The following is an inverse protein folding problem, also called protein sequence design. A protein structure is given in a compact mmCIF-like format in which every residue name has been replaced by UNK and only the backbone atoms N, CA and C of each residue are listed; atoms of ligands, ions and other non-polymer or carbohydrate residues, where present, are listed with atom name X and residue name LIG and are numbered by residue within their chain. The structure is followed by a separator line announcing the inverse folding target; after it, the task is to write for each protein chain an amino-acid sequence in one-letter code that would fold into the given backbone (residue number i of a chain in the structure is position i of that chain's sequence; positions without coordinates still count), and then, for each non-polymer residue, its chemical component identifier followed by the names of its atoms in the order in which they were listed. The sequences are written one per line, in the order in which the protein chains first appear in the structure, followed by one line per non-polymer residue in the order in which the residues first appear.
data_IF_867423574356
#
_entry.id   IF_867423574356
#
_cell.length_a   1.000
_cell.length_b   1.000
_cell.length_c   1.000
_cell.angle_alpha   90.00
_cell.angle_beta   90.00
_cell.angle_gamma   90.00
#
_symmetry.space_group_name_H-M   'P 1'
#
loop_
_entity.id
_entity.type
_entity.pdbx_description
1 polymer ?
#
# COMPACT_ATOMS: atom_id res chain seq x y z
N UNK A 1 -15.81 -6.33 -48.92
CA UNK A 1 -15.05 -7.06 -47.05
C UNK A 1 -13.68 -6.09 -46.57
N UNK A 2 -13.98 -4.94 -46.02
CA UNK A 2 -12.67 -4.08 -46.02
C UNK A 2 -13.16 -3.68 -44.76
N UNK A 3 -14.34 -3.03 -44.21
CA UNK A 3 -14.66 -1.95 -42.93
C UNK A 3 -14.68 -2.48 -41.43
N UNK A 4 -14.73 -3.89 -41.59
CA UNK A 4 -14.53 -4.84 -40.24
C UNK A 4 -13.41 -5.06 -39.65
N UNK A 5 -12.32 -5.09 -40.84
CA UNK A 5 -10.74 -5.60 -39.73
C UNK A 5 -10.26 -4.27 -39.51
N UNK A 6 -10.38 -3.30 -39.98
CA UNK A 6 -10.39 -1.58 -38.98
C UNK A 6 -10.48 -1.81 -37.58
N UNK A 7 -11.98 -2.21 -37.24
CA UNK A 7 -12.48 -2.30 -36.20
C UNK A 7 -11.92 -2.95 -35.48
N UNK A 8 -11.48 -4.70 -35.83
CA UNK A 8 -11.48 -5.63 -34.82
C UNK A 8 -10.04 -5.31 -34.56
N UNK A 9 -9.41 -4.46 -35.07
CA UNK A 9 -7.57 -4.54 -35.35
C UNK A 9 -7.27 -3.05 -34.13
N UNK A 10 -8.45 -2.34 -34.28
CA UNK A 10 -7.88 -1.10 -33.41
C UNK A 10 -8.72 -1.83 -31.61
N UNK A 11 -9.37 -2.45 -31.85
CA UNK A 11 -10.03 -3.03 -30.95
C UNK A 11 -9.31 -3.69 -29.81
N UNK A 12 -8.30 -4.63 -30.83
CA UNK A 12 -7.57 -5.80 -30.20
C UNK A 12 -5.87 -4.46 -29.44
N UNK A 13 -6.00 -3.34 -30.51
CA UNK A 13 -4.72 -2.72 -29.97
C UNK A 13 -5.39 -2.22 -28.65
N UNK A 14 -6.55 -1.43 -28.29
CA UNK A 14 -7.22 -1.21 -27.38
C UNK A 14 -7.22 -1.84 -25.76
N UNK A 15 -6.88 -3.26 -26.10
CA UNK A 15 -7.19 -4.28 -25.23
C UNK A 15 -5.51 -4.55 -24.70
N UNK A 16 -5.12 -4.88 -25.46
CA UNK A 16 -3.34 -4.64 -25.05
C UNK A 16 -2.39 -3.67 -24.78
N UNK A 17 -3.33 -2.25 -25.01
CA UNK A 17 -2.27 -1.15 -24.23
C UNK A 17 -3.47 -1.20 -23.20
N UNK A 18 -4.57 -1.44 -22.82
CA UNK A 18 -5.04 -1.32 -21.16
C UNK A 18 -4.29 -2.64 -20.43
N UNK A 19 -4.38 -4.28 -21.03
CA UNK A 19 -3.34 -4.95 -20.10
C UNK A 19 -2.05 -4.41 -19.87
N UNK A 20 -1.37 -4.11 -20.96
CA UNK A 20 0.05 -3.37 -20.71
C UNK A 20 0.21 -2.26 -19.34
N UNK A 21 -0.95 -1.38 -19.57
CA UNK A 21 -0.91 -0.24 -18.27
C UNK A 21 -1.15 -0.93 -17.19
N UNK A 22 -2.30 -1.61 -16.96
CA UNK A 22 -2.52 -2.54 -16.00
C UNK A 22 -1.46 -3.17 -15.46
N UNK A 23 -0.92 -3.88 -16.02
CA UNK A 23 0.45 -4.59 -15.60
C UNK A 23 1.46 -3.61 -15.39
N UNK A 24 1.99 -3.02 -16.20
CA UNK A 24 2.54 -1.47 -15.62
C UNK A 24 2.63 -1.06 -14.08
N UNK A 25 1.12 -0.46 -14.12
CA UNK A 25 0.95 0.29 -13.13
C UNK A 25 0.88 -0.55 -11.97
N UNK A 26 0.44 -2.19 -11.85
CA UNK A 26 0.30 -3.02 -10.85
C UNK A 26 2.07 -3.09 -10.56
N UNK A 27 2.99 -2.89 -11.10
CA UNK A 27 4.35 -3.49 -10.83
C UNK A 27 4.79 -2.40 -10.43
N UNK A 28 4.76 -1.01 -11.05
CA UNK A 28 5.42 0.00 -10.12
C UNK A 28 4.84 0.30 -8.88
N UNK A 29 3.81 0.04 -8.49
CA UNK A 29 3.46 -0.02 -6.98
C UNK A 29 4.17 -0.33 -6.09
N UNK A 30 4.20 -1.79 -6.99
CA UNK A 30 4.62 -3.43 -5.93
C UNK A 30 6.32 -2.39 -5.56
N UNK A 31 7.26 -2.37 -6.75
CA UNK A 31 8.40 -1.66 -6.42
C UNK A 31 8.32 -0.47 -5.19
N UNK A 32 7.31 0.43 -5.36
CA UNK A 32 7.38 1.41 -4.60
C UNK A 32 6.55 1.63 -3.16
N UNK A 33 5.87 0.40 -3.01
CA UNK A 33 5.72 0.32 -1.78
C UNK A 33 6.99 -0.92 -0.95
N UNK A 34 7.50 -1.90 -1.99
CA UNK A 34 8.68 -2.11 -1.55
C UNK A 34 9.70 -1.41 -0.85
N UNK A 35 9.47 -0.25 -1.64
CA UNK A 35 10.99 0.90 -1.06
C UNK A 35 10.41 1.33 0.38
N UNK A 36 9.31 1.89 0.41
CA UNK A 36 8.73 2.20 1.60
C UNK A 36 9.06 1.60 2.93
N UNK A 37 8.76 0.01 2.65
CA UNK A 37 8.71 -0.92 3.76
C UNK A 37 10.02 -0.88 4.35
N UNK A 38 10.91 -0.83 2.79
CA UNK A 38 12.17 -1.17 3.45
C UNK A 38 13.19 -0.45 4.06
N UNK A 39 12.46 0.79 4.90
CA UNK A 39 12.80 1.59 5.98
C UNK A 39 12.57 1.36 7.34
N UNK A 40 11.55 0.01 7.09
CA UNK A 40 11.66 -0.59 8.39
C UNK A 40 12.14 -1.66 8.81
N UNK A 41 13.27 -1.81 9.97
CA UNK A 41 13.57 -3.12 9.97
C UNK A 41 12.44 -4.23 10.23
N UNK A 42 12.89 -5.60 10.33
CA UNK A 42 11.83 -6.84 10.01
C UNK A 42 11.24 -6.93 11.68
N UNK A 43 11.77 -6.29 12.38
CA UNK A 43 10.88 -6.01 13.71
C UNK A 43 9.70 -5.02 13.78
N UNK A 44 10.54 -4.01 12.99
CA UNK A 44 9.44 -2.88 13.76
C UNK A 44 8.14 -2.77 12.33
N UNK A 45 8.30 -3.52 10.99
CA UNK A 45 7.70 -3.68 9.87
C UNK A 45 6.77 -4.54 10.72
N UNK A 46 7.50 -5.82 11.40
CA UNK A 46 6.10 -6.60 12.15
C UNK A 46 5.03 -6.05 13.22
N UNK A 47 5.79 -5.12 13.89
CA UNK A 47 4.94 -4.92 15.01
C UNK A 47 4.02 -3.78 14.49
N UNK A 48 4.47 -2.89 13.50
CA UNK A 48 3.69 -1.56 12.68
C UNK A 48 2.29 -2.55 11.96
N UNK A 49 2.68 -3.54 11.16
CA UNK A 49 1.71 -4.48 10.65
C UNK A 49 0.45 -4.75 12.10
N UNK A 50 1.07 -5.67 12.97
CA UNK A 50 0.28 -5.77 13.99
C UNK A 50 -0.95 -5.03 14.51
N UNK A 51 0.10 -4.22 14.75
CA UNK A 51 -0.70 -3.00 15.45
C UNK A 51 -2.22 -2.66 14.73
N UNK A 52 -1.35 -1.97 13.33
CA UNK A 52 -2.23 -1.51 12.46
C UNK A 52 -3.66 -2.46 12.21
N UNK A 53 -3.37 -3.83 11.64
CA UNK A 53 -4.39 -4.53 11.47
C UNK A 53 -5.12 -5.52 12.28
N UNK A 54 -4.23 -5.73 13.42
CA UNK A 54 -5.29 -6.74 14.62
C UNK A 54 -5.16 -6.31 15.89
N UNK A 55 -4.21 -4.68 16.11
CA UNK A 55 -4.84 -3.91 16.80
C UNK A 55 -4.21 -5.30 18.58
N UNK A 56 -3.54 -6.31 18.51
CA UNK A 56 -2.76 -6.89 19.80
C UNK A 56 -1.00 -6.36 20.03
N UNK A 57 -0.64 -5.40 19.09
CA UNK A 57 0.87 -5.10 19.40
C UNK A 57 0.98 -4.00 19.66
N UNK A 58 2.33 -3.29 20.38
CA UNK A 58 2.34 -1.80 20.26
C UNK A 58 3.60 -1.60 19.68
N UNK A 59 3.41 -0.30 19.19
CA UNK A 59 4.99 0.20 18.12
C UNK A 59 5.36 0.69 19.47
N UNK A 60 6.64 0.59 19.45
CA UNK A 60 8.26 1.14 20.43
C UNK A 60 8.53 2.66 19.74
N UNK A 61 9.10 3.35 20.42
CA UNK A 61 9.72 4.59 20.20
C UNK A 61 10.56 4.81 19.27
N UNK A 62 11.70 3.48 19.02
CA UNK A 62 12.93 3.14 18.10
C UNK A 62 11.76 2.94 16.89
N UNK A 63 10.83 2.06 16.95
CA UNK A 63 9.96 1.68 15.49
C UNK A 63 9.18 3.26 15.16
N UNK A 64 8.96 4.16 15.98
CA UNK A 64 8.22 5.25 15.48
C UNK A 64 9.35 6.29 14.94
N UNK A 65 10.33 6.20 14.93
CA UNK A 65 11.30 7.01 14.19
C UNK A 65 11.45 6.52 13.30
N UNK A 66 11.68 4.65 12.82
CA UNK A 66 11.52 4.56 11.73
C UNK A 66 10.67 4.44 10.93
N UNK A 67 9.68 4.91 11.19
CA UNK A 67 7.65 4.87 10.93
C UNK A 67 8.00 6.44 10.22
N UNK A 68 8.21 7.61 11.39
CA UNK A 68 8.30 9.47 10.92
C UNK A 68 9.09 9.42 9.82
N UNK A 69 10.17 9.58 10.92
CA UNK A 69 12.03 9.89 9.66
C UNK A 69 12.25 8.95 8.64
N UNK A 70 11.96 7.29 8.51
CA UNK A 70 12.65 6.90 7.31
C UNK A 70 11.58 6.41 6.51
N UNK A 71 9.98 5.54 6.79
CA UNK A 71 9.39 5.63 5.73
C UNK A 71 8.26 7.19 5.55
N UNK A 72 7.91 7.69 6.54
CA UNK A 72 7.28 8.96 6.03
C UNK A 72 5.38 8.32 6.01
N UNK A 73 4.65 9.27 6.01
CA UNK A 73 2.93 9.48 6.14
C UNK A 73 2.42 8.44 4.98
N UNK A 74 3.05 9.33 4.13
CA UNK A 74 2.75 8.94 2.39
C UNK A 74 2.86 7.41 2.27
N UNK A 75 4.27 7.10 2.47
CA UNK A 75 4.35 5.24 2.62
C UNK A 75 3.30 4.53 3.19
N UNK A 76 3.36 5.04 4.67
CA UNK A 76 2.62 4.79 5.55
C UNK A 76 1.05 4.04 5.70
N UNK A 77 0.49 5.17 4.63
CA UNK A 77 -0.85 5.16 4.35
C UNK A 77 -0.82 4.30 2.72
N UNK A 78 0.10 4.45 2.04
CA UNK A 78 -0.16 4.11 0.70
C UNK A 78 -0.02 2.38 1.14
N UNK A 79 0.74 2.15 1.60
CA UNK A 79 1.44 0.18 2.14
C UNK A 79 -0.04 -0.05 3.05
N UNK A 80 -0.83 0.93 4.14
CA UNK A 80 -1.92 0.16 4.22
C UNK A 80 -3.26 -0.01 3.58
N UNK A 81 -3.35 1.08 2.92
CA UNK A 81 -4.09 0.75 1.98
C UNK A 81 -4.58 -0.24 0.93
N UNK A 82 -2.68 -0.60 0.73
CA UNK A 82 -2.22 -1.70 -0.41
C UNK A 82 -2.92 -3.19 0.35
N UNK A 83 -2.52 -3.16 1.42
CA UNK A 83 -2.59 -4.47 2.44
C UNK A 83 -4.58 -4.59 2.32
N UNK A 84 -5.20 -3.44 2.85
CA UNK A 84 -6.42 -3.37 2.89
C UNK A 84 -7.25 -3.71 1.89
N UNK A 85 -6.60 -3.72 0.46
CA UNK A 85 -6.95 -4.13 -1.06
C UNK A 85 -6.91 -5.33 -1.04
N UNK A 86 -5.58 -5.77 -0.81
CA UNK A 86 -4.96 -7.56 -1.25
C UNK A 86 -5.60 -8.21 -0.23
N UNK A 87 -5.58 -7.80 0.72
CA UNK A 87 -6.44 -8.88 1.89
C UNK A 87 -7.37 -8.80 1.94
N UNK A 88 -8.30 -8.09 1.72
CA UNK A 88 -9.95 -8.14 2.03
C UNK A 88 -10.61 -7.80 3.14
N UNK A 89 -10.12 -7.16 4.14
CA UNK A 89 -10.07 -6.95 5.56
C UNK A 89 -11.60 -5.70 5.25
N UNK A 90 -12.81 -6.28 4.30
CA UNK A 90 -13.80 -5.21 4.07
C UNK A 90 -14.70 -5.26 5.20
N UNK A 91 -14.87 -6.03 6.40
CA UNK A 91 -15.47 -5.55 7.57
C UNK A 91 -15.09 -4.94 8.39
N UNK A 92 -13.67 -4.58 8.48
CA UNK A 92 -12.58 -4.08 9.68
C UNK A 92 -12.17 -2.95 8.88
N UNK A 93 -12.47 -2.69 7.61
CA UNK A 93 -11.97 -1.57 7.21
C UNK A 93 -11.84 0.09 7.60
N UNK A 94 -12.57 0.59 8.19
CA UNK A 94 -12.54 2.08 9.15
C UNK A 94 -12.02 1.47 10.65
N UNK A 95 -11.75 1.02 10.84
CA UNK A 95 -11.43 0.41 11.79
C UNK A 95 -9.80 0.42 11.86
N UNK A 96 -9.78 -0.40 10.68
CA UNK A 96 -8.38 -0.70 10.36
C UNK A 96 -7.38 1.26 9.73
N UNK A 97 -8.07 1.84 9.33
CA UNK A 97 -7.61 2.91 8.83
C UNK A 97 -7.73 3.92 10.04
N UNK A 98 -8.70 3.71 10.80
CA UNK A 98 -8.52 4.81 11.92
C UNK A 98 -7.50 4.20 13.11
N UNK A 99 -6.83 2.93 13.45
CA UNK A 99 -5.89 2.50 14.01
C UNK A 99 -4.62 2.98 13.08
N UNK A 100 -4.43 2.95 12.02
CA UNK A 100 -3.34 3.52 11.33
C UNK A 100 -2.96 4.40 11.53
N UNK A 101 -4.23 5.64 11.60
CA UNK A 101 -3.74 6.81 11.42
C UNK A 101 -3.58 7.44 13.19
N UNK A 102 -4.14 6.81 14.07
CA UNK A 102 -3.96 6.89 15.65
C UNK A 102 -2.43 6.29 16.29
N UNK A 103 -1.64 5.21 15.34
CA UNK A 103 -0.36 5.33 15.38
C UNK A 103 0.98 5.89 14.93
N UNK A 104 -0.03 6.54 13.76
CA UNK A 104 0.70 7.55 12.85
C UNK A 104 1.04 8.77 13.78
N UNK A 105 -0.62 8.88 14.68
CA UNK A 105 -0.47 10.29 15.28
C UNK A 105 0.14 10.45 16.64
N UNK A 106 -0.27 8.87 17.02
CA UNK A 106 1.05 8.84 18.39
C UNK A 106 2.50 8.67 18.63
N UNK A 107 3.56 8.61 17.14
CA UNK A 107 5.01 8.29 16.58
C UNK A 107 4.80 9.66 16.65
N UNK A 108 4.62 10.34 15.89
CA UNK A 108 4.98 11.91 15.86
C UNK A 108 4.56 12.67 16.95
N UNK A 109 4.02 12.23 18.04
CA UNK A 109 3.77 13.00 19.63
C UNK A 109 4.90 12.91 20.12
N UNK A 110 6.24 11.51 20.13
CA UNK A 110 7.26 11.83 20.24
C UNK A 110 8.00 11.43 19.94
N UNK A 111 8.39 11.90 18.49
CA UNK A 111 9.43 12.65 17.76
C UNK A 111 9.46 13.45 17.80
#
# INVERSE_FOLDING_TARGET
MASFTNNFSLILLFFMMSSALMFHTGFFNEDYLTNCASNLDTFCGKDVYFAIFFGNTTVNEDCCDELVSGVGKVCHDDMTKYVLTKLNFKNNYVQILERSQKIWNDCVAIE
#
